data_IF_734755039972
#
_entry.id   IF_734755039972
#
_cell.length_a   1.000
_cell.length_b   1.000
_cell.length_c   1.000
_cell.angle_alpha   90.00
_cell.angle_beta   90.00
_cell.angle_gamma   90.00
#
_symmetry.space_group_name_H-M   'P 1'
#
loop_
_entity.id
_entity.type
_entity.pdbx_description
1 polymer ?
#
# COMPACT_ATOMS: atom_id res chain seq x y z
N UNK A 1 0.16 -14.08 24.42
CA UNK A 1 0.71 -12.93 23.59
C UNK A 1 0.64 -12.13 24.54
N UNK A 2 1.56 -11.35 25.10
CA UNK A 2 1.75 -10.07 26.13
C UNK A 2 1.24 -8.78 25.28
N UNK A 3 -0.10 -8.16 25.64
CA UNK A 3 -0.52 -6.95 25.70
C UNK A 3 0.34 -6.14 26.20
N UNK A 4 0.83 -4.96 25.20
CA UNK A 4 1.85 -4.06 26.01
C UNK A 4 1.16 -3.14 27.38
N UNK A 5 1.74 -3.48 28.49
CA UNK A 5 1.12 -2.46 29.81
C UNK A 5 1.54 -1.05 29.70
N UNK A 6 0.28 -0.32 29.70
CA UNK A 6 0.23 0.98 29.58
C UNK A 6 1.19 1.83 30.82
N UNK A 7 2.30 2.75 30.12
CA UNK A 7 3.03 3.88 31.14
C UNK A 7 1.91 4.58 31.41
N UNK A 8 2.76 5.60 32.52
CA UNK A 8 2.62 6.89 32.61
C UNK A 8 3.25 8.13 31.28
N UNK A 9 4.52 7.00 31.17
CA UNK A 9 4.85 8.14 29.96
C UNK A 9 3.86 8.05 28.55
N UNK A 10 3.32 7.07 28.47
CA UNK A 10 2.21 6.31 27.21
C UNK A 10 0.86 7.51 27.57
N UNK A 11 0.42 7.53 28.45
CA UNK A 11 -0.65 8.30 28.98
C UNK A 11 -0.41 9.82 28.31
N UNK A 12 0.91 10.54 29.27
CA UNK A 12 1.49 11.66 28.60
C UNK A 12 1.64 12.09 27.41
N UNK A 13 2.28 10.94 26.22
CA UNK A 13 2.19 11.17 24.69
C UNK A 13 0.68 11.12 24.16
N UNK A 14 -0.16 10.20 25.03
CA UNK A 14 -1.78 10.33 24.60
C UNK A 14 -2.33 11.69 25.38
N UNK A 15 -2.04 12.61 25.78
CA UNK A 15 -2.16 14.75 25.89
C UNK A 15 -2.47 14.01 27.48
N UNK A 16 -2.07 13.23 28.41
CA UNK A 16 -2.99 13.20 30.15
C UNK A 16 -1.59 12.60 30.62
N UNK A 17 -0.82 13.61 30.92
CA UNK A 17 0.04 14.05 32.02
C UNK A 17 -0.29 13.62 33.62
N UNK A 18 0.19 12.80 34.12
CA UNK A 18 0.06 12.02 35.81
C UNK A 18 -1.15 12.93 36.49
N UNK A 19 -0.80 14.82 36.48
CA UNK A 19 -1.43 15.32 37.12
C UNK A 19 -2.68 15.58 36.67
N UNK A 20 -2.99 15.83 35.77
CA UNK A 20 -4.18 16.08 35.02
C UNK A 20 -5.00 14.91 34.86
N UNK A 21 -4.26 13.06 34.95
CA UNK A 21 -5.17 12.00 35.23
C UNK A 21 -5.17 12.31 36.84
N UNK A 22 -4.43 12.88 37.69
CA UNK A 22 -5.08 13.24 39.04
C UNK A 22 -5.40 13.57 39.65
N UNK A 23 -5.87 14.95 39.12
CA UNK A 23 -7.44 16.03 39.17
C UNK A 23 -8.54 15.70 38.70
N UNK A 24 -8.16 14.78 37.75
CA UNK A 24 -9.86 14.46 37.34
C UNK A 24 -10.15 13.05 38.23
N UNK A 25 -9.10 12.39 38.83
CA UNK A 25 -9.44 11.23 39.30
C UNK A 25 -10.16 11.59 41.19
N UNK A 26 -9.32 12.32 41.20
CA UNK A 26 -9.34 13.09 42.88
C UNK A 26 -10.65 14.31 42.75
N UNK A 27 -10.85 14.82 41.52
CA UNK A 27 -12.84 15.17 41.49
C UNK A 27 -13.40 13.98 41.67
N UNK A 28 -13.18 13.06 40.36
CA UNK A 28 -14.13 12.61 40.70
C UNK A 28 -14.43 11.90 42.11
N UNK A 29 -13.14 11.37 43.61
CA UNK A 29 -13.43 10.74 44.08
C UNK A 29 -14.11 12.12 45.51
N UNK A 30 -14.44 13.11 44.90
CA UNK A 30 -14.34 13.98 45.82
C UNK A 30 -13.87 14.83 46.46
N UNK A 31 -12.10 14.77 45.92
CA UNK A 31 -10.99 15.54 46.60
C UNK A 31 -10.41 14.91 47.90
N UNK A 32 -10.59 12.96 48.19
CA UNK A 32 -9.86 12.35 48.73
C UNK A 32 -8.58 12.04 49.24
N UNK A 33 -8.37 12.18 47.83
CA UNK A 33 -6.75 12.20 47.43
C UNK A 33 -5.79 13.33 47.98
N UNK A 34 -4.36 12.58 48.30
CA UNK A 34 -3.85 12.88 48.80
C UNK A 34 -3.05 13.67 48.25
N UNK A 35 -2.21 13.23 46.60
CA UNK A 35 -1.49 13.52 45.77
C UNK A 35 -1.14 12.31 44.86
N UNK A 36 -0.22 12.60 43.81
CA UNK A 36 -0.08 11.88 42.63
C UNK A 36 0.37 10.66 43.30
N UNK A 37 0.80 10.45 44.17
CA UNK A 37 0.98 9.21 44.66
C UNK A 37 0.09 8.61 45.78
N UNK A 38 -0.94 8.88 45.39
CA UNK A 38 -2.67 8.16 45.77
C UNK A 38 -2.99 7.57 44.26
N UNK A 39 -2.49 7.73 42.88
CA UNK A 39 -2.46 6.95 41.67
C UNK A 39 -1.34 5.63 41.77
N UNK A 40 -2.13 5.06 41.09
CA UNK A 40 -1.43 3.34 40.55
C UNK A 40 -1.71 3.08 38.90
N UNK A 41 -1.08 3.17 38.24
CA UNK A 41 -1.08 2.03 37.09
C UNK A 41 -0.05 0.82 37.48
N UNK A 42 -1.04 0.17 37.09
CA UNK A 42 -0.16 -1.44 36.72
C UNK A 42 0.73 -1.92 38.11
N UNK A 43 0.27 -0.97 39.30
CA UNK A 43 1.42 -1.48 40.65
C UNK A 43 0.72 -1.28 41.51
N UNK A 44 0.85 -0.91 42.64
CA UNK A 44 0.37 -0.83 44.01
C UNK A 44 -0.71 -1.72 44.19
N UNK A 45 -2.22 -1.03 44.23
CA UNK A 45 -3.59 -0.87 44.68
C UNK A 45 -4.00 -1.59 43.13
N UNK A 46 -3.76 -1.02 42.11
CA UNK A 46 -4.20 -1.82 40.67
C UNK A 46 -3.68 -3.09 40.50
N UNK A 47 -2.29 -3.26 40.86
CA UNK A 47 -1.87 -4.84 40.90
C UNK A 47 -2.27 -5.64 41.86
N UNK A 48 -2.60 -5.08 43.30
CA UNK A 48 -3.40 -5.81 44.32
C UNK A 48 -4.75 -6.08 43.93
N UNK A 49 -5.37 -5.23 42.82
CA UNK A 49 -6.78 -5.78 42.45
C UNK A 49 -6.89 -5.91 41.23
N UNK A 50 -5.79 -6.05 40.66
CA UNK A 50 -5.51 -7.20 39.26
C UNK A 50 -6.52 -5.55 38.22
N UNK A 51 -6.37 -4.35 38.70
CA UNK A 51 -6.99 -3.27 37.54
C UNK A 51 -5.97 -2.75 36.43
N UNK A 52 -5.70 -3.80 35.44
CA UNK A 52 -4.63 -3.31 34.54
C UNK A 52 -5.09 -2.67 33.65
N UNK A 53 -4.08 -1.89 33.33
CA UNK A 53 -4.60 -1.09 31.46
C UNK A 53 -2.91 -1.13 30.60
N UNK A 54 -4.11 -1.87 29.61
CA UNK A 54 -3.08 -1.80 28.41
C UNK A 54 -2.99 -1.13 27.23
N UNK A 55 -2.18 -0.98 26.45
CA UNK A 55 -2.30 -0.25 25.09
C UNK A 55 -2.19 -1.11 24.47
N UNK A 56 -3.40 -0.48 23.23
CA UNK A 56 -4.20 -1.52 21.65
C UNK A 56 -4.06 -0.50 20.62
N UNK A 57 -4.31 -1.13 19.31
CA UNK A 57 -5.23 -0.67 18.27
C UNK A 57 -6.49 -0.46 18.42
N UNK A 58 -7.04 0.62 18.01
CA UNK A 58 -8.25 0.67 17.95
C UNK A 58 -9.00 0.66 16.21
N UNK A 59 -9.83 -0.15 16.14
CA UNK A 59 -10.46 -0.26 14.83
C UNK A 59 -9.53 -0.87 14.14
N UNK A 60 -10.16 -0.74 12.37
CA UNK A 60 -9.55 -1.31 11.15
C UNK A 60 -8.41 -0.26 10.94
N UNK A 61 -7.16 -0.70 10.03
CA UNK A 61 -6.72 0.28 9.59
C UNK A 61 -7.52 0.95 8.39
N UNK A 62 -7.53 2.43 8.16
CA UNK A 62 -7.98 3.39 6.93
C UNK A 62 -7.52 4.06 6.26
N UNK A 63 -8.30 4.09 4.97
CA UNK A 63 -7.20 4.84 3.55
C UNK A 63 -7.30 6.20 3.86
N UNK A 64 -5.92 6.85 4.06
CA UNK A 64 -5.84 8.49 4.12
C UNK A 64 -5.96 9.11 2.41
N UNK A 65 -5.32 8.47 1.63
CA UNK A 65 -5.42 9.06 0.36
C UNK A 65 -4.18 8.29 -0.47
N UNK A 66 -4.38 8.27 -1.69
CA UNK A 66 -3.49 7.91 -2.96
C UNK A 66 -3.06 8.15 -4.03
N UNK A 67 -2.42 8.21 -4.42
CA UNK A 67 -0.91 8.94 -5.77
C UNK A 67 -0.78 7.87 -6.65
N UNK A 68 -1.99 6.94 -7.79
CA UNK A 68 -1.31 6.53 -8.90
C UNK A 68 -0.86 7.26 -9.71
N UNK A 69 0.68 6.37 -10.33
CA UNK A 69 1.41 7.36 -11.85
C UNK A 69 1.63 6.00 -12.41
N UNK A 70 2.08 6.27 -13.86
CA UNK A 70 1.90 5.58 -14.91
C UNK A 70 2.75 5.75 -15.79
N UNK A 71 3.56 5.46 -15.89
CA UNK A 71 4.90 5.66 -16.59
C UNK A 71 4.86 4.56 -18.06
N UNK A 72 5.05 5.12 -19.42
CA UNK A 72 4.82 4.13 -20.30
C UNK A 72 6.32 4.35 -21.63
N UNK A 73 7.11 3.47 -21.58
CA UNK A 73 7.93 3.40 -23.01
C UNK A 73 8.19 2.41 -23.56
N UNK A 74 8.62 2.91 -24.78
CA UNK A 74 9.34 1.66 -25.63
C UNK A 74 10.57 1.53 -26.34
N UNK A 75 10.65 0.60 -26.14
CA UNK A 75 11.94 -0.29 -26.69
C UNK A 75 11.74 -0.83 -28.08
N UNK A 76 12.71 -1.36 -29.20
CA UNK A 76 12.70 -1.27 -30.66
C UNK A 76 13.51 -3.19 -29.62
N UNK A 77 12.39 -4.04 -29.89
CA UNK A 77 13.15 -5.49 -29.67
C UNK A 77 13.49 -5.80 -30.80
N UNK A 78 12.99 -5.65 -31.95
CA UNK A 78 13.08 -6.11 -33.46
C UNK A 78 13.00 -5.17 -34.01
N UNK A 79 14.00 -5.18 -35.40
CA UNK A 79 13.60 -4.68 -36.55
C UNK A 79 14.28 -5.23 -38.04
N UNK A 80 13.75 -4.97 -38.98
CA UNK A 80 14.30 -5.24 -40.07
C UNK A 80 13.63 -4.24 -41.10
N UNK A 81 14.57 -4.01 -42.10
CA UNK A 81 14.72 -3.00 -43.04
C UNK A 81 14.83 -3.27 -44.52
N UNK A 82 13.95 -3.77 -45.24
CA UNK A 82 13.68 -4.44 -46.30
C UNK A 82 13.28 -3.20 -47.89
N UNK A 83 13.82 -1.98 -47.01
CA UNK A 83 13.32 -0.31 -47.98
C UNK A 83 14.36 -0.89 -49.51
N UNK A 84 15.03 -1.56 -49.66
CA UNK A 84 16.13 -1.63 -50.44
C UNK A 84 16.23 -2.54 -51.60
N UNK A 85 14.90 -4.10 -50.99
CA UNK A 85 15.25 -5.44 -51.86
C UNK A 85 13.86 -5.64 -52.18
N UNK A 86 13.71 -6.08 -53.26
CA UNK A 86 12.71 -6.69 -54.16
C UNK A 86 11.86 -8.05 -53.88
N UNK A 87 12.35 -8.41 -52.90
CA UNK A 87 11.96 -9.71 -52.55
C UNK A 87 11.36 -9.93 -50.81
N UNK A 88 10.43 -10.67 -50.53
CA UNK A 88 10.37 -10.04 -48.99
C UNK A 88 10.71 -11.22 -48.43
N UNK A 89 10.98 -10.76 -47.01
CA UNK A 89 11.49 -11.42 -46.17
C UNK A 89 11.24 -11.81 -44.96
N UNK A 90 11.24 -13.10 -44.29
CA UNK A 90 10.32 -13.56 -43.06
C UNK A 90 11.43 -15.06 -42.44
N UNK A 91 11.11 -13.84 -40.87
CA UNK A 91 11.65 -14.81 -40.07
C UNK A 91 11.00 -15.38 -38.75
N UNK A 92 10.63 -16.05 -37.77
CA UNK A 92 10.35 -15.89 -36.68
C UNK A 92 11.45 -15.18 -35.76
N UNK A 93 10.75 -14.55 -35.00
CA UNK A 93 11.16 -13.71 -33.54
C UNK A 93 10.46 -14.47 -32.59
N UNK A 94 11.76 -14.42 -31.51
CA UNK A 94 10.50 -14.84 -30.26
C UNK A 94 11.09 -13.97 -29.15
N UNK A 95 11.08 -13.55 -28.28
CA UNK A 95 10.75 -12.47 -27.38
C UNK A 95 10.46 -13.47 -26.30
N UNK A 96 11.00 -12.81 -24.87
CA UNK A 96 11.04 -13.17 -23.42
C UNK A 96 10.96 -12.12 -22.46
N UNK A 97 9.91 -12.17 -21.48
CA UNK A 97 10.43 -10.82 -20.88
C UNK A 97 9.54 -11.51 -19.38
N UNK A 98 9.65 -10.56 -18.09
CA UNK A 98 9.27 -10.97 -16.73
C UNK A 98 8.22 -9.57 -16.43
N UNK A 99 6.73 -10.00 -16.17
CA UNK A 99 5.90 -9.02 -15.59
C UNK A 99 6.54 -9.08 -13.97
N UNK A 100 6.19 -8.24 -13.11
CA UNK A 100 6.48 -8.11 -11.76
C UNK A 100 5.76 -7.25 -11.16
N UNK A 101 5.13 -7.19 -10.24
CA UNK A 101 4.92 -6.54 -9.46
C UNK A 101 5.34 -6.64 -7.73
N UNK A 102 5.39 -5.55 -7.21
CA UNK A 102 6.04 -6.04 -5.56
C UNK A 102 4.86 -4.52 -5.17
N UNK A 103 5.19 -4.80 -3.07
CA UNK A 103 4.09 -3.50 -2.55
C UNK A 103 5.26 -3.77 -1.33
N UNK A 104 5.31 -2.34 -0.72
CA UNK A 104 6.20 -2.54 0.27
C UNK A 104 5.07 -1.71 1.25
N UNK A 105 4.94 -1.94 2.35
CA UNK A 105 4.52 -1.39 3.60
C UNK A 105 5.45 -0.84 4.63
N UNK A 106 5.19 0.16 5.07
CA UNK A 106 5.94 1.19 6.10
C UNK A 106 5.93 1.51 7.17
N UNK A 107 6.07 1.31 8.31
CA UNK A 107 6.36 2.01 9.84
C UNK A 107 7.04 3.18 10.10
N UNK A 108 7.24 4.73 9.22
CA UNK A 108 8.25 4.85 9.13
C UNK A 108 8.51 6.20 10.71
N UNK A 109 7.62 5.97 11.57
CA UNK A 109 7.71 6.15 12.88
C UNK A 109 6.95 5.23 13.71
N UNK A 110 7.56 4.64 14.93
CA UNK A 110 6.98 3.50 15.62
C UNK A 110 5.81 4.69 16.22
N UNK A 111 4.44 3.74 17.27
CA UNK A 111 3.97 4.72 17.50
C UNK A 111 4.47 5.44 18.57
N UNK A 112 3.88 6.58 19.47
CA UNK A 112 3.98 7.50 20.39
C UNK A 112 3.80 6.80 21.60
N UNK A 113 2.75 5.36 21.96
CA UNK A 113 3.43 4.37 22.80
C UNK A 113 3.74 3.23 22.31
N UNK A 114 4.20 2.39 24.24
CA UNK A 114 4.41 1.03 23.66
C UNK A 114 3.49 0.54 23.18
N UNK A 115 3.47 -0.25 21.76
CA UNK A 115 2.55 -0.70 21.25
C UNK A 115 2.98 -2.14 20.80
N UNK A 116 2.67 -3.94 21.27
CA UNK A 116 2.93 -4.57 20.99
C UNK A 116 1.81 -5.53 19.64
N UNK A 117 1.47 -5.18 18.82
CA UNK A 117 0.57 -5.51 17.66
C UNK A 117 0.92 -5.12 16.23
N UNK A 118 0.40 -6.32 15.59
CA UNK A 118 0.36 -6.25 13.77
C UNK A 118 -0.31 -5.36 13.28
N UNK A 119 0.13 -4.79 12.36
CA UNK A 119 -1.22 -4.34 11.48
C UNK A 119 -1.23 -4.77 10.48
N UNK A 120 -2.58 -5.78 9.75
CA UNK A 120 -2.30 -5.90 8.37
C UNK A 120 -3.45 -4.75 7.78
N UNK A 121 -2.56 -4.59 6.72
CA UNK A 121 -3.34 -3.89 5.35
C UNK A 121 -3.62 -4.61 4.58
N UNK A 122 -4.95 -4.68 3.77
CA UNK A 122 -5.32 -5.90 2.95
C UNK A 122 -5.01 -4.75 1.29
N UNK A 123 -4.87 -5.23 0.26
CA UNK A 123 -4.37 -4.47 -1.02
C UNK A 123 -3.47 -3.56 -1.11
N UNK A 124 -2.29 -3.60 -0.25
CA UNK A 124 -1.69 -2.47 -0.38
C UNK A 124 -1.10 -1.77 -1.43
N UNK A 125 -1.75 -0.37 -1.54
CA UNK A 125 -1.56 0.33 -2.65
C UNK A 125 -2.04 -0.09 -3.73
N UNK A 126 -2.98 -0.65 -3.88
CA UNK A 126 -3.89 -1.26 -5.16
C UNK A 126 -3.11 -2.40 -5.36
N UNK A 127 -1.96 -3.12 -4.74
CA UNK A 127 -1.37 -4.31 -5.32
C UNK A 127 -1.94 -5.53 -5.40
N UNK A 128 -2.54 -5.96 -4.97
CA UNK A 128 -3.67 -7.22 -4.83
C UNK A 128 -2.57 -7.69 -3.28
N UNK A 129 -1.32 -7.55 -2.74
CA UNK A 129 -0.67 -7.47 -2.04
C UNK A 129 -1.62 -7.42 -0.37
N UNK A 130 -1.55 -8.14 0.62
CA UNK A 130 -1.62 -8.27 1.84
C UNK A 130 -0.59 -8.09 2.84
N UNK A 131 -0.46 -7.10 3.63
CA UNK A 131 0.84 -7.02 4.23
C UNK A 131 0.97 -6.36 5.60
N UNK A 132 1.28 -7.55 6.64
CA UNK A 132 1.07 -7.48 8.17
C UNK A 132 2.37 -7.01 8.60
N UNK A 133 2.33 -5.84 9.19
CA UNK A 133 3.70 -5.12 9.94
C UNK A 133 3.79 -5.06 11.59
N UNK A 134 4.96 -5.11 12.21
CA UNK A 134 5.27 -5.09 13.50
C UNK A 134 4.95 -2.92 13.66
N UNK A 135 4.30 -2.86 14.78
CA UNK A 135 4.16 -1.76 15.23
C UNK A 135 5.53 -1.35 16.25
N UNK A 136 5.60 -2.47 16.66
CA UNK A 136 7.15 -2.33 18.07
C UNK A 136 8.26 -0.96 17.49
N UNK A 137 8.36 -1.32 16.24
CA UNK A 137 9.84 -0.35 15.62
C UNK A 137 9.30 0.06 14.65
N UNK A 138 10.10 0.94 13.65
CA UNK A 138 10.20 1.32 12.15
C UNK A 138 10.49 0.54 11.79
N UNK A 139 9.86 -0.64 10.56
CA UNK A 139 9.68 -1.68 10.49
C UNK A 139 8.94 -1.50 9.00
N UNK A 140 9.72 -2.39 7.98
CA UNK A 140 9.29 -1.95 6.99
C UNK A 140 9.33 -3.76 6.19
N UNK A 141 8.20 -4.19 5.45
CA UNK A 141 7.57 -5.37 5.11
C UNK A 141 7.68 -5.28 3.43
N UNK A 142 7.68 -6.06 2.59
CA UNK A 142 7.62 -6.35 1.07
C UNK A 142 7.39 -7.78 0.65
N UNK A 143 6.55 -7.94 0.03
CA UNK A 143 5.84 -8.79 -0.94
C UNK A 143 6.03 -8.60 -2.56
N UNK A 144 6.44 -9.55 -3.01
CA UNK A 144 6.72 -8.91 -4.64
C UNK A 144 6.45 -10.61 -5.17
N UNK A 145 5.69 -10.62 -6.73
CA UNK A 145 5.98 -11.86 -7.41
C UNK A 145 6.56 -11.32 -9.00
N UNK A 146 6.78 -12.26 -9.42
CA UNK A 146 7.44 -11.90 -10.84
C UNK A 146 7.16 -13.22 -11.99
N UNK A 147 6.48 -13.04 -12.84
CA UNK A 147 6.41 -14.46 -14.08
C UNK A 147 6.84 -13.99 -15.53
N UNK A 148 7.79 -14.93 -15.88
CA UNK A 148 8.31 -14.78 -17.23
C UNK A 148 7.15 -15.49 -17.93
N UNK A 149 7.22 -14.53 -19.18
CA UNK A 149 6.47 -14.64 -20.07
C UNK A 149 7.07 -15.12 -21.21
N UNK A 150 7.48 -15.94 -22.40
CA UNK A 150 7.63 -16.07 -23.72
C UNK A 150 7.03 -15.88 -25.42
N UNK A 151 7.01 -15.31 -26.40
CA UNK A 151 5.68 -15.42 -26.89
C UNK A 151 6.73 -15.26 -28.42
N UNK A 152 6.38 -15.95 -29.30
CA UNK A 152 7.17 -16.05 -30.91
C UNK A 152 6.03 -15.50 -32.24
N UNK A 153 6.63 -14.33 -32.78
CA UNK A 153 5.70 -14.23 -33.51
C UNK A 153 6.88 -14.44 -34.95
N UNK A 154 5.95 -15.17 -36.51
CA UNK A 154 6.07 -14.63 -37.65
C UNK A 154 6.76 -13.68 -37.95
N UNK A 155 7.57 -12.89 -38.19
CA UNK A 155 7.84 -11.65 -38.82
C UNK A 155 8.05 -11.40 -40.53
N UNK A 156 6.90 -11.14 -40.93
CA UNK A 156 7.19 -10.91 -42.67
C UNK A 156 6.90 -10.17 -43.05
N UNK A 157 8.01 -8.93 -43.59
CA UNK A 157 8.90 -8.08 -44.10
C UNK A 157 8.54 -7.87 -45.64
N UNK A 158 7.10 -6.91 -46.21
CA UNK A 158 7.19 -6.87 -47.68
C UNK A 158 8.52 -6.25 -48.15
N UNK A 159 8.51 -6.59 -50.00
CA UNK A 159 9.81 -5.69 -50.47
C UNK A 159 9.59 -4.67 -50.33
N UNK A 160 10.66 -3.83 -50.18
CA UNK A 160 10.15 -2.44 -49.93
C UNK A 160 9.91 -1.85 -48.78
N UNK A 161 9.41 -2.33 -47.90
CA UNK A 161 9.03 -2.22 -46.44
C UNK A 161 9.91 -2.26 -45.33
N UNK A 162 9.79 -1.74 -43.96
CA UNK A 162 10.59 -1.73 -42.66
C UNK A 162 9.47 -2.25 -41.68
N UNK A 163 9.98 -3.22 -41.14
CA UNK A 163 9.14 -3.60 -40.00
C UNK A 163 9.99 -3.43 -38.21
N UNK A 164 9.56 -3.51 -37.62
CA UNK A 164 9.80 -3.06 -36.22
C UNK A 164 8.79 -3.74 -35.46
N UNK A 165 9.42 -4.17 -34.30
CA UNK A 165 8.91 -4.85 -33.24
C UNK A 165 9.04 -4.22 -31.92
N UNK A 166 7.83 -2.99 -31.87
CA UNK A 166 8.11 -2.65 -30.07
C UNK A 166 7.49 -3.22 -29.30
N UNK A 167 8.19 -3.31 -27.96
CA UNK A 167 8.51 -3.69 -26.68
C UNK A 167 7.50 -2.31 -26.50
N UNK A 168 6.47 -2.33 -25.74
CA UNK A 168 6.14 -1.00 -24.90
C UNK A 168 5.75 -1.45 -23.27
N UNK A 169 6.31 -1.02 -22.67
CA UNK A 169 6.74 -1.18 -21.47
C UNK A 169 6.18 -0.17 -20.31
N UNK A 170 5.03 -0.67 -19.55
CA UNK A 170 4.12 0.14 -19.07
C UNK A 170 4.57 -0.12 -17.21
N UNK A 171 4.89 0.77 -16.57
CA UNK A 171 5.08 0.93 -15.01
C UNK A 171 4.23 1.58 -14.47
N UNK A 172 3.37 1.09 -14.06
CA UNK A 172 2.53 1.51 -12.45
C UNK A 172 2.85 1.71 -11.29
N UNK A 173 3.13 2.70 -10.48
CA UNK A 173 3.48 2.60 -9.11
C UNK A 173 2.27 3.54 -8.35
N UNK A 174 1.83 3.10 -7.38
CA UNK A 174 0.83 3.65 -6.67
C UNK A 174 1.78 3.73 -5.03
N UNK A 175 1.07 5.09 -4.56
CA UNK A 175 2.40 5.51 -3.43
C UNK A 175 0.38 5.45 -2.16
N UNK A 176 -0.11 4.59 -1.48
CA UNK A 176 -0.72 4.80 -0.64
C UNK A 176 -0.08 5.46 1.33
N UNK A 177 -1.30 6.46 1.65
CA UNK A 177 -0.99 6.94 3.01
C UNK A 177 -2.44 5.98 4.39
N UNK A 178 -1.71 5.34 4.58
CA UNK A 178 -3.14 4.88 5.73
C UNK A 178 -3.08 5.32 7.08
N UNK A 179 -3.78 5.59 8.03
CA UNK A 179 -3.75 5.69 9.51
C UNK A 179 -4.63 4.52 10.38
N UNK A 180 -3.76 4.25 11.13
CA UNK A 180 -4.31 3.12 12.53
C UNK A 180 -4.76 4.01 13.83
N UNK A 181 -5.67 4.12 13.98
CA UNK A 181 -5.37 4.57 15.46
C UNK A 181 -4.97 3.53 16.28
N UNK A 182 -4.81 4.14 17.74
CA UNK A 182 -4.14 3.76 19.15
C UNK A 182 -4.50 4.06 20.15
N UNK A 183 -4.48 3.39 21.13
CA UNK A 183 -4.97 3.80 22.83
C UNK A 183 -5.34 2.84 23.89
N UNK A 184 -6.11 3.26 24.35
CA UNK A 184 -6.00 2.21 25.86
C UNK A 184 -6.76 1.63 25.74
N UNK A 185 -6.63 0.48 25.68
CA UNK A 185 -8.00 -1.09 25.76
C UNK A 185 -9.23 -0.97 26.59
N UNK A 186 -10.29 -0.83 26.79
CA UNK A 186 -11.73 -0.51 26.54
C UNK A 186 -11.55 -0.48 28.11
N UNK A 187 -10.92 -2.29 29.16
CA UNK A 187 -10.73 -2.74 30.13
C UNK A 187 -10.07 -1.69 31.41
N UNK A 188 -9.50 -1.03 30.88
CA UNK A 188 -7.82 -0.54 31.05
C UNK A 188 -8.28 0.64 32.66
N UNK A 189 -7.83 0.45 33.56
CA UNK A 189 -8.32 0.90 34.40
C UNK A 189 -6.91 1.39 35.47
N UNK A 190 -7.39 2.53 36.35
CA UNK A 190 -6.18 3.46 37.17
C UNK A 190 -6.79 2.87 38.67
N UNK A 191 -6.00 2.42 39.30
CA UNK A 191 -6.23 2.39 41.23
C UNK A 191 -6.33 3.76 41.65
N UNK A 192 -6.69 3.91 42.60
CA UNK A 192 -6.75 5.03 43.35
C UNK A 192 -6.72 4.91 44.65
N UNK A 193 -6.09 5.55 45.78
CA UNK A 193 -6.27 5.44 47.03
C UNK A 193 -6.21 6.78 47.95
N UNK A 194 -6.76 7.06 48.59
CA UNK A 194 -7.03 8.28 49.71
C UNK A 194 -8.38 8.10 50.82
N UNK A 195 -8.71 9.27 51.44
CA UNK A 195 -9.74 9.01 52.37
C UNK A 195 -11.23 7.70 51.98
N UNK A 196 -12.14 7.52 52.79
CA UNK A 196 -12.93 6.87 52.78
C UNK A 196 -13.55 7.61 52.17
N UNK A 197 -14.45 6.89 50.50
CA UNK A 197 -14.74 7.43 49.49
C UNK A 197 -16.01 6.33 49.39
N UNK A 198 -17.28 6.86 49.49
CA UNK A 198 -18.79 6.18 49.27
C UNK A 198 -18.52 4.94 50.10
N UNK A 199 -17.61 4.41 50.69
CA UNK A 199 -17.91 3.66 51.74
C UNK A 199 -16.27 2.52 51.64
N UNK A 200 -15.70 2.97 50.74
CA UNK A 200 -14.37 2.19 50.66
C UNK A 200 -13.15 3.65 50.22
N UNK A 201 -11.64 2.58 50.64
CA UNK A 201 -10.61 3.51 50.59
C UNK A 201 -10.00 3.24 49.32
N UNK A 202 -10.18 2.22 48.34
CA UNK A 202 -9.64 1.89 47.33
C UNK A 202 -10.69 1.98 45.93
N UNK A 203 -9.96 2.62 44.73
CA UNK A 203 -11.51 2.25 43.46
C UNK A 203 -10.47 2.57 42.21
N UNK A 204 -10.91 1.33 41.33
CA UNK A 204 -10.48 1.36 40.23
C UNK A 204 -11.56 1.87 39.32
N UNK A 205 -10.44 3.63 38.37
CA UNK A 205 -11.38 4.06 37.53
C UNK A 205 -10.97 3.50 36.11
N UNK A 206 -12.53 3.54 35.37
CA UNK A 206 -12.05 3.73 33.93
C UNK A 206 -11.23 4.39 32.83
N UNK A 207 -9.81 4.07 33.06
CA UNK A 207 -9.28 5.48 32.18
C UNK A 207 -9.69 5.79 30.77
N UNK A 208 -10.17 5.19 29.94
CA UNK A 208 -11.13 5.81 28.74
C UNK A 208 -12.47 6.08 29.31
N UNK A 209 -13.10 6.31 29.78
CA UNK A 209 -13.97 6.74 31.16
C UNK A 209 -13.84 8.25 31.05
N UNK A 210 -12.61 8.17 32.55
CA UNK A 210 -11.93 9.63 32.93
C UNK A 210 -11.00 10.86 32.41
N UNK A 211 -10.29 9.87 30.66
CA UNK A 211 -9.55 10.81 30.02
C UNK A 211 -10.62 11.17 28.95
N UNK A 212 -11.93 10.87 28.39
CA UNK A 212 -12.28 11.12 27.51
C UNK A 212 -12.29 10.03 25.93
N UNK A 213 -11.78 8.83 26.27
CA UNK A 213 -11.15 8.19 25.60
C UNK A 213 -9.65 8.56 24.58
N UNK A 214 -8.46 8.39 25.53
CA UNK A 214 -6.95 8.47 24.77
C UNK A 214 -6.81 8.30 23.65
N UNK A 215 -6.94 9.01 22.81
CA UNK A 215 -6.00 8.59 21.30
C UNK A 215 -4.94 8.85 20.76
N UNK A 216 -4.31 8.35 20.16
CA UNK A 216 -3.34 8.47 18.79
C UNK A 216 -3.62 8.53 17.46
N UNK A 217 -2.80 7.99 16.76
CA UNK A 217 -2.81 7.95 15.00
C UNK A 217 -0.96 7.20 14.92
N UNK A 218 -1.01 5.93 14.16
CA UNK A 218 -0.06 6.08 13.65
C UNK A 218 -0.55 6.43 12.19
N UNK A 219 0.68 6.94 11.55
CA UNK A 219 0.72 6.73 9.80
C UNK A 219 1.40 5.73 8.99
N UNK A 220 1.04 5.13 8.04
CA UNK A 220 1.63 3.99 7.41
C UNK A 220 1.72 4.70 6.22
N UNK A 221 2.94 3.69 5.56
CA UNK A 221 2.89 4.32 4.23
C UNK A 221 2.63 3.08 3.41
N UNK A 222 2.13 2.60 2.59
CA UNK A 222 2.44 1.96 1.36
C UNK A 222 2.84 2.22 -0.02
N UNK A 223 3.58 1.06 -0.49
CA UNK A 223 3.94 2.03 -2.24
C UNK A 223 3.67 0.33 -2.95
N UNK A 224 3.09 0.65 -4.25
CA UNK A 224 3.36 -0.72 -4.86
C UNK A 224 3.82 -0.21 -6.21
N UNK A 225 4.39 -1.15 -7.26
CA UNK A 225 4.98 -1.24 -8.54
C UNK A 225 4.59 -2.39 -8.84
N UNK A 226 4.25 -2.44 -10.44
CA UNK A 226 3.76 -3.34 -11.14
C UNK A 226 4.05 -2.95 -12.86
N UNK A 227 5.05 -4.20 -13.17
CA UNK A 227 5.93 -3.71 -14.48
C UNK A 227 4.61 -4.84 -15.28
N UNK A 228 4.41 -4.24 -16.68
CA UNK A 228 3.79 -4.51 -17.65
C UNK A 228 4.87 -4.81 -18.70
N UNK A 229 4.18 -5.99 -19.66
CA UNK A 229 4.66 -5.68 -20.82
C UNK A 229 3.35 -5.54 -22.21
N UNK A 230 3.94 -5.01 -23.24
CA UNK A 230 2.96 -4.86 -24.37
C UNK A 230 3.65 -5.25 -25.71
N UNK A 231 3.35 -5.67 -26.73
CA UNK A 231 4.21 -5.20 -28.17
C UNK A 231 2.51 -5.08 -29.21
N UNK A 232 4.10 -4.13 -30.27
CA UNK A 232 3.28 -3.64 -31.16
C UNK A 232 4.11 -3.54 -32.42
N UNK A 233 3.80 -4.42 -33.94
CA UNK A 233 4.46 -3.74 -34.85
C UNK A 233 4.15 -2.76 -35.65
N UNK A 234 5.59 -1.86 -36.10
CA UNK A 234 5.41 -1.00 -36.77
C UNK A 234 5.72 -1.39 -37.92
N UNK A 235 4.96 -1.30 -39.47
CA UNK A 235 5.57 -1.02 -40.12
C UNK A 235 5.71 0.28 -41.51
N UNK A 236 6.42 0.08 -41.78
CA UNK A 236 6.95 1.69 -42.63
C UNK A 236 7.31 1.42 -43.80
N UNK A 237 6.45 1.71 -45.06
CA UNK A 237 6.68 1.55 -46.60
C UNK A 237 5.85 2.22 -47.76
N UNK A 238 5.74 2.23 -48.56
CA UNK A 238 5.42 2.91 -49.72
C UNK A 238 3.78 3.56 -49.44
N UNK A 239 3.17 2.88 -48.62
CA UNK A 239 1.53 3.53 -48.43
C UNK A 239 1.74 3.82 -47.05
N UNK A 240 2.81 4.49 -46.44
CA UNK A 240 3.02 5.27 -45.22
C UNK A 240 3.18 4.01 -44.10
N UNK A 241 3.16 4.51 -42.55
CA UNK A 241 2.98 4.26 -41.52
C UNK A 241 2.31 3.37 -40.91
N UNK A 242 1.87 2.11 -40.41
CA UNK A 242 1.06 1.07 -40.09
C UNK A 242 1.63 0.82 -38.38
N UNK A 243 0.90 0.57 -37.97
CA UNK A 243 0.82 0.10 -35.98
C UNK A 243 -0.29 -1.15 -35.91
N UNK A 244 0.07 -2.06 -35.47
CA UNK A 244 -0.81 -3.08 -35.22
C UNK A 244 -0.48 -3.75 -33.24
N UNK A 245 -1.02 -3.55 -32.80
CA UNK A 245 -0.62 -4.10 -31.14
C UNK A 245 -0.80 -5.51 -31.68
N UNK A 246 0.20 -6.28 -30.85
CA UNK A 246 0.21 -7.83 -31.07
C UNK A 246 -0.32 -8.74 -29.88
N UNK A 247 -1.19 -9.53 -29.48
CA UNK A 247 -1.88 -10.44 -28.46
C UNK A 247 -0.69 -11.21 -27.90
N UNK A 248 -0.47 -10.89 -26.04
CA UNK A 248 0.37 -11.60 -25.92
C UNK A 248 -0.20 -12.56 -25.03
N UNK A 249 -0.40 -13.56 -25.20
CA UNK A 249 -0.18 -14.69 -24.54
C UNK A 249 0.20 -14.87 -23.21
N UNK A 250 -0.80 -15.09 -21.85
CA UNK A 250 -0.16 -15.00 -20.39
C UNK A 250 0.20 -16.54 -20.55
N UNK A 251 0.22 -17.87 -21.40
CA UNK A 251 0.17 -19.02 -21.10
C UNK A 251 1.29 -19.78 -20.65
N UNK A 252 2.26 -19.19 -20.45
CA UNK A 252 3.24 -20.25 -19.57
C UNK A 252 4.25 -19.46 -18.05
N UNK A 253 3.28 -18.87 -17.59
CA UNK A 253 3.38 -18.87 -16.33
C UNK A 253 2.76 -20.17 -15.49
N UNK A 254 4.20 -20.79 -15.13
CA UNK A 254 3.86 -22.09 -14.35
C UNK A 254 2.78 -21.88 -13.52
N UNK A 255 1.88 -23.50 -13.36
CA UNK A 255 1.04 -23.29 -12.82
C UNK A 255 0.65 -23.19 -11.33
N UNK A 256 1.60 -23.35 -10.70
CA UNK A 256 2.19 -23.09 -9.03
C UNK A 256 2.52 -21.62 -9.04
N UNK A 257 2.64 -20.61 -10.08
CA UNK A 257 3.39 -19.74 -10.02
C UNK A 257 2.12 -18.42 -10.35
N UNK A 258 1.54 -18.75 -11.52
CA UNK A 258 0.08 -17.76 -11.39
C UNK A 258 -1.01 -18.17 -10.42
N UNK A 259 -1.15 -19.04 -9.47
CA UNK A 259 -1.82 -19.65 -8.52
C UNK A 259 -1.64 -18.63 -6.97
N UNK A 260 -0.39 -17.90 -7.04
CA UNK A 260 0.38 -17.02 -6.26
C UNK A 260 -0.06 -15.48 -6.77
N UNK A 261 -0.12 -15.13 -7.39
CA UNK A 261 -0.40 -13.98 -8.02
C UNK A 261 -1.92 -13.17 -7.20
N UNK A 262 -1.65 -12.22 -6.81
CA UNK A 262 -2.99 -11.74 -6.26
C UNK A 262 -3.77 -11.59 -7.01
N UNK A 263 -5.82 -11.27 -7.07
CA UNK A 263 -6.42 -11.44 -7.99
C UNK A 263 -6.28 -9.72 -8.26
N UNK A 264 -5.95 -9.00 -7.66
CA UNK A 264 -5.95 -7.62 -8.32
C UNK A 264 -4.79 -7.12 -9.33
N UNK A 265 -3.52 -7.62 -9.60
CA UNK A 265 -2.51 -8.09 -10.17
C UNK A 265 -2.90 -8.29 -11.26
N UNK A 266 -3.60 -9.55 -11.25
CA UNK A 266 -4.12 -10.53 -12.65
C UNK A 266 -5.04 -9.32 -13.39
N UNK A 267 -5.86 -8.95 -12.77
CA UNK A 267 -6.85 -7.39 -13.17
C UNK A 267 -6.51 -6.55 -13.87
N UNK A 268 -4.91 -6.29 -13.39
CA UNK A 268 -4.60 -4.86 -13.98
C UNK A 268 -3.61 -5.38 -15.00
N UNK A 269 -3.27 -6.62 -15.22
CA UNK A 269 -2.55 -7.08 -16.11
C UNK A 269 -3.83 -7.29 -17.73
N UNK A 270 -4.62 -7.71 -17.36
CA UNK A 270 -5.95 -8.36 -18.56
C UNK A 270 -6.05 -6.98 -18.87
N UNK A 271 -6.66 -5.42 -18.09
CA UNK A 271 -6.95 -4.23 -18.49
C UNK A 271 -5.89 -3.35 -19.41
N UNK A 272 -4.59 -3.68 -19.45
CA UNK A 272 -3.82 -2.88 -19.80
C UNK A 272 -3.44 -3.38 -21.71
N UNK A 273 -4.14 -4.66 -21.22
CA UNK A 273 -3.72 -5.03 -22.77
C UNK A 273 -5.29 -4.29 -23.70
N UNK A 274 -6.10 -4.28 -23.12
CA UNK A 274 -7.54 -3.29 -23.80
C UNK A 274 -7.08 -1.78 -24.12
N UNK A 275 -6.59 -1.35 -23.47
CA UNK A 275 -6.52 0.67 -22.90
C UNK A 275 -5.77 1.27 -23.91
N UNK A 276 -4.55 0.80 -24.39
CA UNK A 276 -3.91 1.52 -25.24
C UNK A 276 -3.83 1.25 -27.16
N UNK A 277 -4.60 2.26 -27.87
CA UNK A 277 -4.45 2.61 -29.08
C UNK A 277 -4.95 3.90 -29.28
N UNK A 278 -3.61 4.67 -28.72
CA UNK A 278 -2.96 6.11 -29.30
C UNK A 278 -3.48 6.01 -30.47
N UNK A 279 -4.71 6.75 -30.70
CA UNK A 279 -5.53 7.22 -32.05
C UNK A 279 -4.39 8.61 -31.97
N UNK A 280 -3.58 8.44 -33.49
CA UNK A 280 -2.63 9.86 -33.49
C UNK A 280 -3.82 11.15 -33.89
N UNK A 281 -3.73 12.15 -33.16
CA UNK A 281 -4.14 13.36 -33.84
C UNK A 281 -4.19 13.31 -35.38
N UNK A 282 -5.19 13.51 -35.54
CA UNK A 282 -5.63 13.73 -36.97
C UNK A 282 -5.48 15.02 -37.19
N UNK A 283 -4.10 15.94 -37.92
CA UNK A 283 -4.31 17.20 -38.01
C UNK A 283 -5.07 17.25 -39.49
N UNK A 284 -6.16 17.66 -39.41
CA UNK A 284 -7.11 18.52 -40.48
C UNK A 284 -6.20 19.14 -41.13
N UNK A 285 -5.41 18.85 -42.14
CA UNK A 285 -4.68 19.89 -43.23
C UNK A 285 -5.72 20.21 -44.15
N UNK A 286 -6.95 21.68 -43.73
CA UNK A 286 -7.75 22.27 -44.27
C UNK A 286 -6.62 22.65 -45.87
N UNK A 287 -7.16 22.10 -47.07
CA UNK A 287 -6.32 22.58 -48.40
C UNK A 287 -7.14 23.93 -48.24
N UNK A 288 -6.18 25.24 -48.50
CA UNK A 288 -6.83 25.96 -48.89
C UNK A 288 -7.10 27.03 -50.19
N UNK A 289 -8.37 26.34 -50.67
CA UNK A 289 -8.71 27.11 -52.31
C UNK A 289 -8.47 28.03 -52.88
N UNK A 290 -7.94 28.94 -53.57
CA UNK A 290 -8.06 30.03 -54.13
C UNK A 290 -9.11 30.65 -54.89
N UNK A 291 -9.53 31.70 -54.47
CA UNK A 291 -10.31 32.84 -55.90
C UNK A 291 -12.21 32.49 -55.01
N UNK A 292 -12.42 33.78 -55.06
CA UNK A 292 -12.42 35.20 -55.59
C UNK A 292 -12.46 35.94 -54.95
#
# INVERSE_FOLDING_TARGET
MSTAKTSWEDLARLGWPINEVYKKANAWRGGTMHGIGDLSLNSGVAAEYQWWSYNTTIGEPYLLGRKPTSITREETAWSYDNTHNNSPFEQQWTESWTNSSSATLTVANATSINLSSHITIYNVASSGFDISVSTETSSSETKESSYSVSSTWNMDVGAGEKLTLIRVITTNSEVAEYAQDFGLENISRVGTKGDRYNGHYYWGLNLNSLLNNPRGRLNIQGSSRTVTYGFKLVREGPNGRTTTPLPVDLYEASASQVAQAPVGVLASWTKTIEEHVGTAPTEDMVPGTKEE
#
